data_IF_944573403381
#
_entry.id   IF_944573403381
#
_cell.length_a   1.000
_cell.length_b   1.000
_cell.length_c   1.000
_cell.angle_alpha   90.00
_cell.angle_beta   90.00
_cell.angle_gamma   90.00
#
_symmetry.space_group_name_H-M   'P 1'
#
loop_
_entity.id
_entity.type
_entity.pdbx_description
1 polymer ?
#
# COMPACT_ATOMS: atom_id res chain seq x y z
N UNK A 1 -53.57 50.29 19.42
CA UNK A 1 -52.41 49.81 19.08
C UNK A 1 -51.52 49.42 19.26
N UNK A 2 -52.28 47.60 19.61
CA UNK A 2 -51.50 46.92 20.06
C UNK A 2 -52.47 45.29 18.90
N UNK A 3 -52.66 45.66 18.25
CA UNK A 3 -52.98 44.66 17.25
C UNK A 3 -51.68 44.27 16.26
N UNK A 4 -50.89 45.44 15.95
CA UNK A 4 -49.98 45.01 15.04
C UNK A 4 -48.64 45.05 15.73
N UNK A 5 -48.43 44.41 16.93
CA UNK A 5 -46.98 43.99 17.62
C UNK A 5 -47.16 42.65 17.84
N UNK A 6 -48.49 41.79 17.73
CA UNK A 6 -48.52 40.52 17.66
C UNK A 6 -48.28 39.32 16.28
N UNK A 7 -48.43 39.99 15.22
CA UNK A 7 -48.42 39.85 14.00
C UNK A 7 -46.77 39.90 13.49
N UNK A 8 -46.12 40.62 14.08
CA UNK A 8 -44.60 40.99 13.63
C UNK A 8 -44.02 39.88 14.70
N UNK A 9 -44.25 39.36 15.88
CA UNK A 9 -43.89 38.68 16.82
C UNK A 9 -44.11 36.97 16.61
N UNK A 10 -45.37 36.77 15.88
CA UNK A 10 -45.06 35.76 14.84
C UNK A 10 -44.64 34.98 14.15
N UNK A 11 -44.23 36.55 13.22
CA UNK A 11 -43.56 36.57 11.82
C UNK A 11 -42.59 36.61 12.01
N UNK A 12 -41.68 37.07 12.98
CA UNK A 12 -40.02 36.74 13.47
C UNK A 12 -39.78 35.75 14.24
N UNK A 13 -40.89 34.70 15.16
CA UNK A 13 -40.85 33.83 15.04
C UNK A 13 -40.86 32.84 13.85
N UNK A 14 -42.02 32.87 13.18
CA UNK A 14 -42.19 31.92 11.76
C UNK A 14 -40.71 32.24 10.43
N UNK A 15 -39.84 33.26 10.93
CA UNK A 15 -38.81 33.24 9.91
C UNK A 15 -37.85 32.83 10.87
N UNK A 16 -37.66 32.79 11.70
CA UNK A 16 -36.23 32.08 12.56
C UNK A 16 -36.58 30.83 12.82
N UNK A 17 -37.62 29.97 12.67
CA UNK A 17 -38.12 28.64 12.33
C UNK A 17 -37.96 28.06 10.95
N UNK A 18 -38.13 28.79 9.91
CA UNK A 18 -37.92 28.73 8.43
C UNK A 18 -36.31 28.91 8.63
N UNK A 19 -35.43 29.52 9.15
CA UNK A 19 -33.85 29.83 8.94
C UNK A 19 -33.51 28.20 9.31
N UNK A 20 -33.63 27.75 10.50
CA UNK A 20 -33.49 26.36 11.31
C UNK A 20 -33.68 25.75 10.24
N UNK A 21 -35.04 25.15 9.89
CA UNK A 21 -35.25 23.93 8.62
C UNK A 21 -33.77 24.45 7.36
N UNK A 22 -34.19 25.55 7.48
CA UNK A 22 -33.46 25.68 6.07
C UNK A 22 -31.91 25.54 6.63
N UNK A 23 -31.49 25.40 7.29
CA UNK A 23 -30.12 25.33 8.12
C UNK A 23 -29.84 23.84 8.38
N UNK A 24 -30.72 23.34 8.74
CA UNK A 24 -30.71 21.59 9.13
C UNK A 24 -31.40 20.86 7.57
N UNK A 25 -31.43 21.37 6.84
CA UNK A 25 -31.71 21.04 5.49
C UNK A 25 -30.46 21.09 4.58
N UNK A 26 -29.79 22.07 4.77
CA UNK A 26 -28.44 22.51 4.37
C UNK A 26 -27.06 21.38 4.64
N UNK A 27 -27.53 21.26 6.26
CA UNK A 27 -26.34 20.47 6.64
C UNK A 27 -26.23 18.70 6.57
N UNK A 28 -28.07 18.74 6.37
CA UNK A 28 -28.24 17.35 6.11
C UNK A 28 -27.65 16.81 4.56
N UNK A 29 -28.22 18.37 3.80
CA UNK A 29 -27.67 17.98 2.16
C UNK A 29 -26.02 18.07 2.22
N UNK A 30 -25.15 19.08 2.88
CA UNK A 30 -23.85 18.39 2.97
C UNK A 30 -23.44 17.22 3.11
N UNK A 31 -23.63 17.05 4.75
CA UNK A 31 -23.74 15.83 5.27
C UNK A 31 -23.39 14.01 4.32
N UNK A 32 -24.64 14.78 3.37
CA UNK A 32 -24.99 13.37 2.52
C UNK A 32 -24.34 13.87 1.37
N UNK A 33 -23.90 14.82 0.95
CA UNK A 33 -22.51 14.88 -0.17
C UNK A 33 -21.38 13.61 0.02
N UNK A 34 -21.53 13.39 -1.45
CA UNK A 34 -20.42 12.03 -1.30
C UNK A 34 -19.32 12.70 -2.39
N UNK A 35 -18.59 12.35 -1.65
CA UNK A 35 -16.85 12.32 -2.07
C UNK A 35 -16.37 11.07 -2.01
N UNK A 36 -15.20 11.42 -3.01
CA UNK A 36 -14.82 10.05 -3.98
C UNK A 36 -13.49 10.03 -3.49
N UNK A 37 -13.01 8.99 -2.62
CA UNK A 37 -11.40 8.91 -2.19
C UNK A 37 -10.56 7.48 -2.90
N UNK A 38 -9.79 7.88 -3.50
CA UNK A 38 -9.16 7.11 -4.38
C UNK A 38 -7.71 6.53 -3.77
N UNK A 39 -7.70 5.13 -3.03
CA UNK A 39 -6.34 4.58 -2.41
C UNK A 39 -5.69 3.62 -3.79
N UNK A 40 -4.72 3.96 -3.47
CA UNK A 40 -3.78 3.52 -4.68
C UNK A 40 -3.53 1.87 -4.09
N UNK A 41 -2.75 0.98 -4.98
CA UNK A 41 -1.66 -0.39 -4.56
C UNK A 41 -0.67 0.36 -4.55
N UNK A 42 -0.10 -0.52 -2.97
CA UNK A 42 1.44 -0.62 -2.39
C UNK A 42 1.57 0.34 -1.58
N UNK A 43 -0.06 1.14 -1.14
CA UNK A 43 -0.14 1.76 0.49
C UNK A 43 0.20 0.86 1.66
N UNK A 44 0.75 1.62 2.57
CA UNK A 44 0.57 0.87 4.22
C UNK A 44 -0.69 2.00 4.32
N UNK A 45 -1.32 1.35 5.69
CA UNK A 45 -2.46 1.70 6.36
C UNK A 45 -1.76 3.36 6.66
N UNK A 46 -0.28 3.62 7.13
CA UNK A 46 0.12 4.67 7.70
C UNK A 46 0.41 5.90 6.16
N UNK A 47 0.52 5.89 4.55
CA UNK A 47 0.18 6.13 3.92
C UNK A 47 -1.32 6.33 3.78
N UNK A 48 -1.91 5.55 3.85
CA UNK A 48 -3.58 5.44 3.46
C UNK A 48 -3.61 6.84 4.59
N UNK A 49 -3.41 6.55 6.31
CA UNK A 49 -3.56 7.54 7.00
C UNK A 49 -3.37 9.35 6.49
N UNK A 50 -2.35 8.99 6.06
CA UNK A 50 -1.37 10.66 5.30
C UNK A 50 -2.19 11.43 4.12
N UNK A 51 -2.44 10.19 3.52
CA UNK A 51 -3.12 10.95 2.09
C UNK A 51 -4.50 11.34 2.21
N UNK A 52 -5.21 10.65 3.17
CA UNK A 52 -6.58 10.77 4.09
C UNK A 52 -6.83 12.07 4.39
N UNK A 53 -5.50 12.53 5.44
CA UNK A 53 -5.53 13.87 6.30
C UNK A 53 -5.55 15.09 5.01
N UNK A 54 -4.06 14.60 4.07
CA UNK A 54 -4.07 15.78 3.24
C UNK A 54 -5.08 16.32 1.84
N UNK A 55 -6.26 14.91 2.13
CA UNK A 55 -7.59 15.35 1.05
C UNK A 55 -8.41 16.29 2.16
N UNK A 56 -8.04 16.00 3.27
CA UNK A 56 -9.36 16.46 4.33
C UNK A 56 -10.44 16.02 4.64
N UNK A 57 -10.72 14.61 4.27
CA UNK A 57 -11.32 13.58 4.27
C UNK A 57 -11.32 13.05 5.65
N UNK A 58 -10.28 12.82 6.40
CA UNK A 58 -10.33 12.27 7.82
C UNK A 58 -8.78 12.58 8.85
N UNK A 59 -8.78 13.05 10.04
CA UNK A 59 -7.23 13.21 10.70
C UNK A 59 -6.66 11.96 10.67
N UNK A 60 -5.18 11.80 10.31
CA UNK A 60 -4.47 10.63 10.00
C UNK A 60 -4.74 9.89 11.34
N UNK A 61 -4.72 10.50 12.71
CA UNK A 61 -4.71 9.53 13.82
C UNK A 61 -6.19 8.99 14.29
N UNK A 62 -7.24 9.45 13.77
CA UNK A 62 -8.48 8.88 13.92
C UNK A 62 -8.81 7.78 13.34
N UNK A 63 -8.18 8.06 11.63
CA UNK A 63 -7.85 6.65 10.64
C UNK A 63 -7.28 5.89 11.31
N UNK A 64 -5.88 6.28 11.98
CA UNK A 64 -4.66 5.28 12.60
C UNK A 64 -6.00 4.14 13.61
N UNK A 65 -6.40 5.27 14.56
CA UNK A 65 -7.40 4.35 15.66
C UNK A 65 -8.39 3.31 15.30
N UNK A 66 -9.07 4.50 13.89
CA UNK A 66 -10.02 2.62 13.88
C UNK A 66 -9.46 1.36 12.83
N UNK A 67 -8.19 2.04 12.40
CA UNK A 67 -7.79 0.59 11.80
C UNK A 67 -7.66 -0.23 12.79
N UNK A 68 -6.57 0.18 13.95
CA UNK A 68 -6.31 -0.55 15.17
C UNK A 68 -7.38 -1.33 16.04
N UNK A 69 -8.92 -0.94 15.97
CA UNK A 69 -9.44 -1.39 16.66
C UNK A 69 -10.34 -2.36 15.93
N UNK A 70 -9.72 -3.83 15.59
CA UNK A 70 -10.18 -4.96 14.85
C UNK A 70 -11.31 -5.50 14.81
N UNK A 71 -12.37 -5.69 16.33
CA UNK A 71 -13.33 -6.09 16.29
C UNK A 71 -14.73 -5.36 16.29
N UNK A 72 -14.32 -3.98 15.79
CA UNK A 72 -15.76 -3.45 15.35
C UNK A 72 -15.79 -3.68 13.91
N UNK A 73 -15.20 -4.53 12.89
CA UNK A 73 -15.53 -4.80 11.64
C UNK A 73 -16.09 -6.14 11.94
N UNK A 74 -17.06 -6.70 10.40
CA UNK A 74 -17.89 -7.45 10.43
C UNK A 74 -17.26 -8.76 9.72
N UNK A 75 -15.78 -8.61 9.05
CA UNK A 75 -15.77 -9.76 8.41
C UNK A 75 -14.28 -10.61 9.23
N UNK A 76 -15.45 -12.09 8.43
CA UNK A 76 -14.70 -13.33 9.22
C UNK A 76 -13.37 -13.44 8.82
N UNK A 77 -12.92 -13.00 7.96
CA UNK A 77 -11.64 -13.65 7.53
C UNK A 77 -10.39 -12.90 8.41
N UNK A 78 -11.13 -11.62 9.26
CA UNK A 78 -10.09 -11.32 10.11
C UNK A 78 -10.15 -11.46 11.27
N UNK A 79 -10.79 -12.69 11.86
CA UNK A 79 -10.80 -13.67 12.85
C UNK A 79 -9.36 -15.12 12.57
N UNK A 80 -9.21 -15.09 11.54
CA UNK A 80 -8.33 -15.83 10.81
C UNK A 80 -6.91 -15.34 11.13
N UNK A 81 -7.22 -14.28 10.76
CA UNK A 81 -5.29 -13.13 10.72
C UNK A 81 -4.99 -13.36 12.12
N UNK A 82 -4.01 -14.24 12.19
CA UNK A 82 -3.03 -14.12 13.36
C UNK A 82 -1.63 -12.99 13.92
N UNK A 83 -2.01 -11.81 14.17
CA UNK A 83 -1.01 -11.67 13.99
C UNK A 83 0.22 -11.89 14.70
N UNK A 84 1.58 -12.04 14.41
CA UNK A 84 3.01 -12.44 15.13
C UNK A 84 3.10 -11.53 16.31
N UNK A 85 3.67 -11.65 17.22
CA UNK A 85 4.31 -10.67 18.43
C UNK A 85 4.71 -9.89 17.47
N UNK A 86 4.94 -8.52 17.58
CA UNK A 86 5.65 -7.14 17.05
C UNK A 86 5.11 -6.86 15.67
N UNK A 87 3.91 -7.79 15.26
CA UNK A 87 3.12 -7.03 14.07
C UNK A 87 3.14 -5.52 14.26
N UNK A 88 2.82 -4.67 13.62
CA UNK A 88 1.94 -3.11 13.49
C UNK A 88 0.83 -2.83 13.28
N UNK A 89 0.23 -4.06 12.60
CA UNK A 89 -1.22 -3.81 12.38
C UNK A 89 -1.80 -4.56 11.71
N UNK A 90 -2.75 -5.26 12.53
CA UNK A 90 -3.36 -6.59 11.98
C UNK A 90 -4.08 -6.69 10.66
N UNK A 91 -4.53 -5.59 10.41
CA UNK A 91 -5.33 -4.94 8.85
C UNK A 91 -4.08 -4.34 7.50
N UNK A 92 -2.97 -4.22 8.08
CA UNK A 92 -1.73 -4.47 6.72
C UNK A 92 -2.09 -4.75 6.06
N UNK A 93 -2.06 -4.78 4.58
CA UNK A 93 -2.72 -5.63 3.63
C UNK A 93 -3.52 -5.81 2.80
N UNK A 94 -4.80 -5.46 4.04
CA UNK A 94 -6.53 -6.00 3.89
C UNK A 94 -7.23 -5.04 3.30
N UNK A 95 -6.46 -3.63 4.06
CA UNK A 95 -7.19 -2.11 3.28
C UNK A 95 -7.66 -2.11 1.81
N UNK A 96 -8.47 -2.69 1.35
CA UNK A 96 -8.18 -3.00 -0.63
C UNK A 96 -7.96 -1.44 -0.83
N UNK A 97 -6.93 -1.70 -2.30
CA UNK A 97 -6.92 -0.58 -3.35
C UNK A 97 -8.08 -0.19 -4.11
N UNK A 98 -8.34 0.41 -4.10
CA UNK A 98 -10.04 0.69 -4.88
C UNK A 98 -10.28 2.80 -4.89
N UNK A 99 -10.97 2.75 -5.75
CA UNK A 99 -11.73 4.06 -5.31
C UNK A 99 -13.13 4.08 -4.61
N UNK A 100 -13.35 5.03 -3.26
CA UNK A 100 -14.43 4.41 -2.69
C UNK A 100 -15.29 6.05 -3.15
N UNK A 101 -16.63 5.78 -2.30
CA UNK A 101 -17.21 6.39 -2.25
C UNK A 101 -17.74 6.72 -1.23
N UNK A 102 -17.82 7.88 -0.71
CA UNK A 102 -18.48 7.84 0.95
C UNK A 102 -18.59 9.03 1.11
N UNK A 103 -20.19 9.28 1.98
CA UNK A 103 -20.39 10.88 2.33
C UNK A 103 -19.55 11.16 2.93
N UNK A 104 -19.69 12.62 3.29
CA UNK A 104 -19.06 13.68 3.90
C UNK A 104 -18.69 13.52 5.47
N UNK A 105 -20.12 12.94 5.98
CA UNK A 105 -20.16 12.78 7.46
C UNK A 105 -19.60 11.18 7.63
N UNK A 106 -18.84 10.48 6.94
CA UNK A 106 -18.64 9.13 7.48
C UNK A 106 -17.06 9.24 8.17
N UNK A 107 -17.42 8.60 8.62
CA UNK A 107 -16.22 8.32 9.63
C UNK A 107 -15.07 7.10 9.67
N UNK A 108 -14.08 7.21 9.92
CA UNK A 108 -13.19 6.09 9.59
C UNK A 108 -13.26 4.84 9.29
N UNK A 109 -14.10 4.48 10.11
CA UNK A 109 -14.64 2.82 10.22
C UNK A 109 -15.67 2.56 8.89
N UNK A 110 -16.67 3.52 8.52
CA UNK A 110 -17.09 3.47 7.28
C UNK A 110 -16.43 3.27 6.03
N UNK A 111 -15.26 3.84 5.93
CA UNK A 111 -14.34 3.63 4.80
C UNK A 111 -13.53 1.97 5.13
N UNK A 112 -13.02 2.07 6.40
CA UNK A 112 -12.23 0.67 6.66
C UNK A 112 -13.33 -0.80 6.25
N UNK A 113 -14.30 -0.26 6.45
CA UNK A 113 -15.19 -1.52 6.54
C UNK A 113 -15.59 -1.78 4.88
N UNK A 114 -15.70 -0.23 4.02
CA UNK A 114 -15.81 -0.98 2.82
C UNK A 114 -14.67 -1.32 2.00
N UNK A 115 -13.61 -0.95 2.60
CA UNK A 115 -12.05 -1.62 2.35
C UNK A 115 -12.01 -2.86 2.26
N UNK A 116 -12.82 -3.67 3.32
CA UNK A 116 -13.02 -5.22 4.18
C UNK A 116 -13.78 -6.07 3.67
N UNK A 117 -14.88 -4.96 3.22
CA UNK A 117 -16.03 -5.60 2.32
C UNK A 117 -15.32 -6.34 1.00
N UNK A 118 -14.99 -5.24 0.31
CA UNK A 118 -13.72 -4.95 -0.97
C UNK A 118 -12.92 -5.96 -1.37
N UNK A 119 -11.63 -6.15 -0.22
CA UNK A 119 -10.89 -7.36 0.06
C UNK A 119 -11.90 -8.48 -0.05
N UNK A 120 -12.51 -8.86 1.15
CA UNK A 120 -13.49 -10.37 1.08
C UNK A 120 -13.84 -10.79 -0.27
N UNK A 121 -14.47 -9.43 -0.60
CA UNK A 121 -15.35 -10.00 -1.94
C UNK A 121 -13.65 -10.67 -3.33
N UNK A 122 -13.37 -9.42 -3.47
CA UNK A 122 -12.28 -9.67 -4.36
C UNK A 122 -10.97 -11.20 -4.15
N UNK A 123 -10.37 -11.18 -3.01
CA UNK A 123 -9.70 -12.16 -2.24
C UNK A 123 -10.77 -13.50 -2.52
N UNK A 124 -12.09 -13.80 -2.27
CA UNK A 124 -12.72 -14.63 -2.52
C UNK A 124 -12.54 -15.14 -3.85
N UNK A 125 -12.94 -14.21 -4.79
CA UNK A 125 -12.83 -14.70 -6.17
C UNK A 125 -11.99 -14.64 -7.06
N UNK A 126 -10.64 -14.46 -6.16
CA UNK A 126 -8.65 -14.91 -6.68
C UNK A 126 -9.34 -16.42 -5.94
N UNK A 127 -9.25 -16.91 -4.65
CA UNK A 127 -9.08 -17.87 -4.05
C UNK A 127 -9.76 -19.26 -5.02
N UNK A 128 -10.40 -19.29 -5.50
CA UNK A 128 -11.73 -20.03 -6.42
C UNK A 128 -10.43 -20.80 -7.31
N UNK A 129 -9.44 -20.26 -7.68
CA UNK A 129 -8.39 -21.11 -8.36
C UNK A 129 -7.60 -21.10 -7.94
N UNK A 130 -7.13 -21.10 -6.63
CA UNK A 130 -5.76 -21.25 -5.83
C UNK A 130 -6.09 -22.85 -5.10
N UNK A 131 -4.94 -23.73 -5.72
CA UNK A 131 -4.65 -25.08 -5.32
C UNK A 131 -3.45 -25.17 -4.50
N UNK A 132 -2.73 -23.85 -4.20
CA UNK A 132 -1.97 -23.94 -3.34
C UNK A 132 -1.98 -24.42 -1.55
N UNK A 133 -0.76 -24.47 -0.80
CA UNK A 133 -1.34 -24.82 0.57
C UNK A 133 -1.10 -23.54 1.04
N UNK A 134 -0.71 -22.15 1.06
CA UNK A 134 -0.31 -21.10 1.60
C UNK A 134 -1.78 -20.57 1.94
N UNK A 135 -1.60 -20.07 3.53
CA UNK A 135 -2.67 -19.72 4.42
C UNK A 135 -2.95 -17.90 3.62
N UNK A 136 -4.16 -17.65 3.12
CA UNK A 136 -4.48 -16.22 3.32
C UNK A 136 -3.23 -14.79 3.22
N UNK A 137 -3.60 -15.54 4.95
CA UNK A 137 -1.76 -14.52 6.00
C UNK A 137 -0.73 -14.57 4.53
N UNK A 138 -0.35 -15.57 4.57
CA UNK A 138 1.05 -15.85 3.86
C UNK A 138 1.21 -15.20 2.59
N UNK A 139 0.15 -15.53 1.35
CA UNK A 139 -0.26 -15.21 0.15
C UNK A 139 -0.11 -14.11 0.25
N UNK A 140 -1.18 -12.92 1.04
CA UNK A 140 -1.12 -11.09 1.34
C UNK A 140 0.37 -10.80 1.79
N UNK A 141 0.81 -11.62 2.60
CA UNK A 141 2.35 -11.12 3.46
C UNK A 141 3.01 -11.31 1.74
N UNK A 142 3.28 -12.35 1.13
CA UNK A 142 3.78 -12.29 -0.21
C UNK A 142 3.62 -11.46 -1.13
N UNK A 143 2.41 -11.39 -1.78
CA UNK A 143 2.11 -10.44 -2.59
C UNK A 143 2.34 -8.51 -2.15
N UNK A 144 2.30 -8.35 -1.19
CA UNK A 144 2.86 -7.11 -0.86
C UNK A 144 4.15 -6.99 -0.82
N UNK A 145 4.66 -8.07 -0.97
CA UNK A 145 6.60 -7.68 -1.10
C UNK A 145 6.29 -8.02 -2.92
N UNK A 146 6.07 -8.57 -2.95
CA UNK A 146 5.82 -8.19 -4.63
C UNK A 146 5.65 -7.24 -5.29
N UNK A 147 4.53 -6.25 -4.52
CA UNK A 147 3.94 -5.13 -4.95
C UNK A 147 4.86 -4.12 -4.78
N UNK A 148 5.67 -4.32 -4.22
CA UNK A 148 6.51 -2.98 -3.73
C UNK A 148 8.25 -3.60 -4.50
N UNK A 149 8.31 -4.60 -4.81
CA UNK A 149 9.64 -4.82 -5.58
C UNK A 149 9.00 -4.89 -7.09
N UNK A 150 8.13 -5.42 -7.56
CA UNK A 150 7.96 -5.13 -9.27
C UNK A 150 6.90 -4.19 -9.45
N UNK A 151 7.72 -3.08 -10.25
CA UNK A 151 7.07 -2.26 -10.93
C UNK A 151 6.51 -2.79 -12.12
N UNK A 152 7.00 -3.81 -12.77
CA UNK A 152 6.70 -4.46 -14.38
C UNK A 152 5.58 -5.59 -13.48
N UNK A 153 4.01 -5.78 -14.04
CA UNK A 153 3.72 -6.52 -13.72
C UNK A 153 3.82 -8.36 -14.47
N UNK A 154 4.04 -8.34 -15.21
CA UNK A 154 4.76 -9.42 -15.89
C UNK A 154 5.93 -9.79 -15.10
N UNK A 155 6.67 -9.37 -14.09
CA UNK A 155 7.74 -10.07 -13.74
C UNK A 155 7.60 -10.63 -12.55
N UNK A 156 6.34 -9.89 -11.74
CA UNK A 156 5.33 -10.42 -10.46
C UNK A 156 5.22 -12.15 -10.29
N UNK A 157 5.14 -12.75 -11.26
CA UNK A 157 4.77 -14.17 -11.09
C UNK A 157 6.54 -14.46 -10.75
N UNK A 158 7.35 -13.99 -11.82
CA UNK A 158 9.16 -14.80 -11.34
C UNK A 158 9.36 -14.10 -9.99
N UNK A 159 9.34 -13.09 -9.53
CA UNK A 159 9.69 -12.83 -8.71
C UNK A 159 8.84 -13.55 -7.43
N UNK A 160 7.39 -13.72 -7.47
CA UNK A 160 7.25 -14.79 -6.69
C UNK A 160 8.06 -16.06 -6.63
N UNK A 161 8.47 -17.02 -7.91
CA UNK A 161 8.96 -18.07 -7.99
C UNK A 161 10.23 -17.72 -7.55
N UNK A 162 11.17 -16.48 -7.46
CA UNK A 162 12.25 -16.82 -6.51
C UNK A 162 12.15 -16.61 -4.86
N UNK A 163 11.23 -16.18 -4.46
CA UNK A 163 10.43 -15.98 -3.12
C UNK A 163 10.56 -17.71 -2.63
N UNK A 164 9.53 -17.95 -3.11
CA UNK A 164 9.69 -19.57 -3.17
C UNK A 164 10.77 -20.40 -2.72
N UNK A 165 11.66 -20.23 -3.97
CA UNK A 165 12.68 -21.07 -4.07
C UNK A 165 14.37 -20.54 -2.67
N UNK A 166 13.43 -19.33 -2.47
CA UNK A 166 14.42 -19.12 -1.41
C UNK A 166 13.45 -19.38 0.40
N UNK A 167 12.35 -19.70 0.06
CA UNK A 167 11.74 -19.72 1.46
C UNK A 167 12.11 -21.77 1.52
N UNK A 168 11.79 -22.52 0.43
CA UNK A 168 12.49 -24.13 -0.10
C UNK A 168 13.64 -24.10 0.59
N UNK A 169 14.80 -23.38 0.21
CA UNK A 169 15.99 -23.33 0.46
C UNK A 169 16.79 -23.19 2.03
N UNK A 170 15.63 -22.50 2.45
CA UNK A 170 15.65 -21.82 3.86
C UNK A 170 16.61 -20.72 3.97
N UNK A 171 16.60 -20.00 2.99
CA UNK A 171 17.51 -18.90 2.54
C UNK A 171 16.74 -17.74 3.22
N UNK A 172 17.42 -16.67 3.06
CA UNK A 172 16.63 -15.46 4.11
C UNK A 172 16.18 -14.37 2.79
N UNK A 173 14.75 -13.94 2.69
CA UNK A 173 14.24 -13.41 1.59
C UNK A 173 14.79 -11.82 1.41
N UNK A 174 15.78 -11.54 1.73
CA UNK A 174 16.48 -9.64 1.78
C UNK A 174 15.69 -9.22 0.45
N UNK A 175 14.67 -8.48 1.34
CA UNK A 175 13.69 -7.64 0.35
C UNK A 175 13.22 -6.60 1.20
N UNK A 176 14.24 -5.27 0.16
CA UNK A 176 14.47 -4.11 0.78
C UNK A 176 13.46 -3.18 1.42
N UNK A 177 12.06 -3.35 0.79
CA UNK A 177 10.36 -3.08 0.95
C UNK A 177 10.45 -3.34 2.36
N UNK A 178 10.88 -4.57 3.11
CA UNK A 178 10.35 -4.86 4.60
C UNK A 178 11.16 -4.49 5.72
N UNK A 179 12.29 -4.09 5.33
CA UNK A 179 13.80 -2.82 6.09
C UNK A 179 12.62 -1.64 6.06
N UNK A 180 12.28 -1.21 4.78
CA UNK A 180 11.83 -0.09 5.06
C UNK A 180 10.58 0.65 5.48
N UNK A 181 9.55 -0.31 5.80
CA UNK A 181 8.33 -0.75 6.08
C UNK A 181 8.62 -0.02 7.66
N UNK A 182 9.64 -0.49 8.43
CA UNK A 182 9.85 -0.76 9.39
C UNK A 182 10.93 0.75 10.13
N UNK A 183 11.81 1.16 9.29
CA UNK A 183 12.64 2.29 9.47
C UNK A 183 11.95 3.35 8.59
N UNK A 184 10.92 3.41 8.14
CA UNK A 184 10.40 4.42 7.61
C UNK A 184 8.60 4.96 8.42
N UNK A 185 8.01 4.26 9.56
CA UNK A 185 7.05 3.46 9.71
C UNK A 185 6.13 3.49 8.95
N UNK A 186 6.22 2.45 8.12
CA UNK A 186 5.28 2.90 6.64
C UNK A 186 5.65 3.25 6.05
N UNK A 187 5.50 4.77 5.76
CA UNK A 187 5.85 5.78 5.02
C UNK A 187 6.66 5.49 3.38
N UNK A 188 7.86 4.54 3.84
CA UNK A 188 8.54 4.48 2.52
C UNK A 188 9.22 5.75 1.86
N UNK A 189 9.30 6.92 2.74
CA UNK A 189 9.68 8.39 2.60
C UNK A 189 11.33 8.15 2.02
N UNK A 190 11.90 7.33 2.47
CA UNK A 190 14.03 6.94 2.62
C UNK A 190 13.73 6.52 1.46
N UNK A 191 15.45 7.54 1.02
CA UNK A 191 15.38 7.54 -0.91
C UNK A 191 16.11 6.06 -1.01
N UNK A 192 16.86 5.54 0.43
CA UNK A 192 17.82 4.85 0.28
C UNK A 192 17.67 3.89 1.67
N UNK A 193 17.87 2.09 1.88
CA UNK A 193 17.94 1.63 2.69
C UNK A 193 19.55 1.74 3.02
N UNK A 194 19.59 2.26 4.20
CA UNK A 194 21.36 2.18 4.69
C UNK A 194 21.89 0.78 4.90
N UNK A 195 23.34 0.81 5.19
CA UNK A 195 23.37 -0.63 5.76
C UNK A 195 23.11 -0.98 6.67
N UNK A 196 23.52 0.40 8.12
CA UNK A 196 22.49 0.29 9.46
C UNK A 196 22.01 -0.29 9.67
N UNK A 197 20.28 -0.05 8.80
CA UNK A 197 18.97 -0.51 8.22
C UNK A 197 19.14 -2.07 8.57
N UNK A 198 19.61 -2.49 7.71
CA UNK A 198 19.80 -3.92 7.35
C UNK A 198 19.79 -4.74 8.70
N UNK A 199 20.84 -4.43 9.36
CA UNK A 199 20.88 -4.90 10.69
C UNK A 199 19.98 -4.56 11.87
N UNK A 200 19.10 -4.15 11.86
CA UNK A 200 17.81 -3.87 12.68
C UNK A 200 16.90 -5.41 12.97
N UNK A 201 17.10 -5.39 13.90
CA UNK A 201 16.20 -6.84 14.61
C UNK A 201 14.87 -6.44 14.44
N UNK A 202 14.02 -6.49 13.67
CA UNK A 202 12.33 -6.18 13.68
C UNK A 202 11.72 -7.35 13.11
N UNK A 203 10.55 -7.98 13.36
CA UNK A 203 9.58 -9.25 12.61
C UNK A 203 9.27 -8.92 10.95
N UNK A 204 9.84 -7.93 10.64
CA UNK A 204 9.30 -7.79 9.29
C UNK A 204 11.15 -7.71 8.66
N UNK A 205 12.35 -7.42 9.14
CA UNK A 205 13.36 -7.46 8.47
C UNK A 205 13.62 -8.71 7.76
N UNK A 206 13.53 -8.72 6.82
CA UNK A 206 14.01 -10.35 5.87
C UNK A 206 15.58 -10.32 5.55
N UNK A 207 16.67 -9.45 6.10
CA UNK A 207 18.01 -9.43 5.75
C UNK A 207 18.51 -9.73 7.26
N UNK A 208 18.01 -10.12 8.58
CA UNK A 208 17.76 -11.08 9.79
C UNK A 208 16.96 -12.12 9.91
N UNK A 209 16.45 -12.25 9.58
CA UNK A 209 15.04 -13.05 9.90
C UNK A 209 15.14 -14.14 8.19
N UNK A 210 15.07 -15.53 8.67
CA UNK A 210 14.58 -16.37 8.02
C UNK A 210 13.01 -16.93 8.15
N UNK A 211 12.20 -17.11 6.99
CA UNK A 211 10.90 -17.07 6.62
C UNK A 211 10.40 -15.73 6.19
N UNK A 212 8.83 -15.78 5.76
CA UNK A 212 8.08 -15.08 5.81
C UNK A 212 8.15 -13.67 7.31
N UNK A 213 7.81 -12.43 6.45
CA UNK A 213 7.96 -11.48 7.89
C UNK A 213 6.75 -11.68 8.28
N UNK A 214 5.98 -10.69 9.57
CA UNK A 214 5.53 -10.85 10.27
C UNK A 214 3.86 -10.96 10.01
N UNK A 215 3.46 -9.92 8.83
CA UNK A 215 2.26 -9.90 7.90
C UNK A 215 2.66 -9.23 6.77
N UNK A 216 1.61 -8.14 6.29
CA UNK A 216 2.12 -7.41 5.35
C UNK A 216 2.97 -6.41 5.03
N UNK A 217 3.11 -5.66 3.72
CA UNK A 217 4.10 -4.41 4.37
C UNK A 217 3.47 -3.34 3.91
N UNK A 218 2.23 -3.76 2.81
CA UNK A 218 1.13 -2.39 2.14
C UNK A 218 -0.14 -3.24 1.55
N UNK A 219 -1.16 -2.43 0.44
CA UNK A 219 -2.30 -3.51 0.64
C UNK A 219 -1.82 -3.62 -1.19
N UNK A 220 -1.62 -5.06 -1.53
CA UNK A 220 -1.25 -4.90 -2.63
C UNK A 220 -2.14 -5.12 -4.25
N UNK A 221 -2.23 -5.31 -5.00
CA UNK A 221 -2.95 -5.26 -6.17
C UNK A 221 -3.51 -6.94 -6.79
N UNK A 222 -4.89 -7.06 -7.16
CA UNK A 222 -4.92 -8.11 -7.15
C UNK A 222 -3.58 -8.85 -8.51
N UNK A 223 -3.20 -8.27 -9.21
CA UNK A 223 -1.88 -9.26 -9.85
C UNK A 223 -0.87 -9.56 -9.41
N UNK A 224 -0.46 -8.84 -8.44
CA UNK A 224 0.19 -9.46 -7.04
C UNK A 224 0.11 -10.53 -6.38
N UNK A 225 -1.66 -10.54 -5.83
CA UNK A 225 -1.93 -11.08 -4.85
C UNK A 225 -1.93 -12.89 -5.75
N UNK A 226 -2.63 -12.24 -7.59
CA UNK A 226 -2.27 -13.70 -8.02
C UNK A 226 -1.04 -14.22 -8.59
N UNK A 227 0.15 -13.49 -8.60
CA UNK A 227 1.78 -13.58 -8.59
C UNK A 227 2.25 -14.69 -7.46
N UNK A 228 1.38 -14.41 -6.57
CA UNK A 228 2.23 -15.03 -5.02
C UNK A 228 0.98 -16.37 -5.19
N UNK A 229 -0.45 -16.35 -5.33
CA UNK A 229 -1.21 -17.77 -5.78
C UNK A 229 -0.55 -18.96 -6.28
N UNK A 230 -0.12 -17.80 -7.50
CA UNK A 230 0.11 -18.73 -9.10
C UNK A 230 1.86 -18.44 -9.20
N UNK A 231 2.97 -18.57 -8.44
CA UNK A 231 4.21 -18.38 -8.82
C UNK A 231 4.85 -19.08 -10.25
N UNK A 232 5.49 -18.49 -10.67
CA UNK A 232 6.34 -18.94 -11.79
C UNK A 232 7.70 -20.07 -11.49
N UNK A 233 7.38 -21.31 -11.72
CA UNK A 233 8.25 -22.43 -11.70
C UNK A 233 9.53 -22.18 -12.38
N UNK A 234 11.13 -21.95 -11.48
CA UNK A 234 11.97 -22.09 -12.06
C UNK A 234 12.93 -22.04 -10.96
N UNK A 235 14.26 -22.16 -11.47
CA UNK A 235 15.51 -22.12 -10.34
C UNK A 235 15.81 -21.05 -9.68
N UNK A 236 15.83 -19.83 -10.20
CA UNK A 236 16.62 -18.46 -9.98
C UNK A 236 16.10 -18.31 -8.42
N UNK A 237 17.58 -17.72 -7.82
CA UNK A 237 17.55 -17.74 -6.68
C UNK A 237 17.63 -15.84 -6.35
N UNK A 238 18.40 -15.42 -7.35
CA UNK A 238 18.77 -13.90 -7.18
C UNK A 238 17.85 -13.08 -8.19
N UNK A 239 17.70 -11.39 -7.86
CA UNK A 239 17.29 -10.43 -8.63
C UNK A 239 17.90 -9.17 -8.59
N UNK A 240 18.24 -8.61 -9.54
CA UNK A 240 18.53 -7.34 -9.32
C UNK A 240 18.11 -6.37 -10.48
N UNK A 241 17.94 -4.94 -10.22
CA UNK A 241 17.19 -4.19 -11.68
C UNK A 241 18.56 -4.01 -12.50
N UNK A 242 18.04 -4.19 -13.54
CA UNK A 242 18.29 -4.03 -14.94
C UNK A 242 18.21 -2.68 -15.34
N UNK A 243 19.56 -2.17 -15.94
CA UNK A 243 20.08 -1.31 -16.25
C UNK A 243 19.60 -0.47 -17.55
N UNK A 244 19.61 -2.06 -18.88
CA UNK A 244 19.00 -1.45 -20.21
C UNK A 244 17.57 -1.04 -20.19
N UNK A 245 16.82 -1.41 -19.19
CA UNK A 245 15.19 -1.46 -19.50
C UNK A 245 14.75 -1.20 -18.30
N UNK A 246 14.64 0.28 -17.90
CA UNK A 246 13.55 0.98 -16.66
C UNK A 246 12.29 -0.24 -15.84
N UNK A 247 12.91 -0.41 -15.20
CA UNK A 247 11.53 -1.33 -14.10
C UNK A 247 11.61 -3.08 -14.23
N UNK A 248 12.71 -3.47 -14.95
CA UNK A 248 12.40 -4.93 -15.56
C UNK A 248 13.80 -5.87 -14.23
N UNK A 249 14.31 -6.82 -13.92
CA UNK A 249 15.34 -7.29 -13.69
C UNK A 249 15.95 -8.48 -14.50
N UNK A 250 17.37 -8.70 -13.80
CA UNK A 250 17.78 -9.77 -14.36
C UNK A 250 18.10 -10.58 -13.33
N UNK A 251 17.38 -12.02 -14.06
CA UNK A 251 17.58 -13.21 -12.89
C UNK A 251 18.41 -14.24 -13.12
N UNK A 252 19.10 -14.37 -11.76
CA UNK A 252 20.36 -15.34 -11.72
C UNK A 252 20.03 -16.83 -10.75
N UNK A 253 20.62 -17.57 -10.87
CA UNK A 253 21.04 -18.86 -10.03
C UNK A 253 21.96 -18.76 -8.83
N UNK A 254 22.66 -18.58 -9.49
CA UNK A 254 23.79 -18.52 -8.27
C UNK A 254 24.52 -17.03 -8.03
N UNK A 255 24.90 -16.71 -6.86
CA UNK A 255 25.50 -15.42 -6.04
C UNK A 255 26.58 -14.67 -6.90
N UNK A 256 27.33 -15.82 -7.96
CA UNK A 256 28.27 -15.47 -8.40
C UNK A 256 27.84 -14.87 -9.76
N UNK A 257 26.76 -15.45 -10.94
CA UNK A 257 25.75 -14.88 -11.66
C UNK A 257 25.74 -13.25 -11.35
N UNK A 258 25.30 -13.66 -10.24
CA UNK A 258 23.76 -12.22 -9.60
C UNK A 258 25.02 -10.92 -9.27
N UNK A 259 26.58 -11.01 -9.18
CA UNK A 259 27.85 -10.41 -8.87
C UNK A 259 27.87 -9.90 -10.34
N UNK A 260 28.25 -10.73 -10.71
CA UNK A 260 28.95 -10.28 -12.43
C UNK A 260 27.77 -9.58 -13.19
N UNK A 261 26.47 -10.20 -13.14
CA UNK A 261 25.59 -9.65 -14.02
C UNK A 261 25.42 -8.06 -13.97
N UNK A 262 26.50 -7.02 -14.68
CA UNK A 262 26.80 -6.01 -14.11
C UNK A 262 25.51 -5.25 -15.02
N UNK A 263 25.53 -4.55 -13.97
CA UNK A 263 24.45 -3.02 -14.49
C UNK A 263 24.85 -2.59 -15.76
N UNK A 264 23.98 -2.37 -16.90
CA UNK A 264 24.29 -1.97 -17.95
C UNK A 264 23.15 -0.20 -17.21
N UNK A 265 23.70 0.47 -16.73
CA UNK A 265 23.19 1.87 -16.33
C UNK A 265 24.78 2.39 -16.93
N UNK A 266 24.28 2.72 -18.35
CA UNK A 266 25.78 3.22 -18.68
C UNK A 266 26.41 4.96 -17.93
N UNK A 267 27.04 5.02 -17.31
CA UNK A 267 27.58 6.24 -16.63
C UNK A 267 28.08 6.57 -18.15
N UNK A 268 27.58 8.24 -17.74
CA UNK A 268 27.67 8.87 -19.11
C UNK A 268 29.25 9.32 -19.64
N UNK A 269 29.62 8.77 -20.29
CA UNK A 269 30.76 9.19 -21.20
C UNK A 269 30.01 9.31 -22.62
N UNK A 270 29.78 10.60 -22.56
CA UNK A 270 30.78 11.52 -23.88
C UNK A 270 30.22 13.01 -23.76
N UNK A 271 31.13 13.57 -22.96
CA UNK A 271 31.57 14.93 -23.16
C UNK A 271 32.50 15.07 -24.22
N UNK A 272 31.22 14.91 -25.71
CA UNK A 272 31.93 16.07 -26.50
C UNK A 272 33.25 16.27 -26.69
N UNK A 273 33.53 15.34 -27.97
CA UNK A 273 34.75 15.62 -28.85
C UNK A 273 33.58 16.41 -29.62
N UNK A 274 34.11 17.83 -29.56
CA UNK A 274 34.02 18.80 -30.38
C UNK A 274 34.29 20.37 -29.72
N UNK A 275 35.65 20.47 -29.91
CA UNK A 275 35.99 22.14 -30.04
C UNK A 275 36.81 22.79 -30.92
N UNK A 276 36.50 22.60 -32.35
CA UNK A 276 37.44 23.45 -33.10
C UNK A 276 38.64 23.72 -32.86
N UNK A 277 39.45 23.35 -34.37
CA UNK A 277 40.84 23.73 -34.53
C UNK A 277 40.31 24.83 -35.94
N UNK A 278 40.40 25.61 -35.54
CA UNK A 278 40.50 26.55 -37.07
C UNK A 278 41.32 28.18 -36.07
N UNK A 279 42.37 28.63 -36.80
CA UNK A 279 43.30 29.16 -37.22
C UNK A 279 43.81 30.30 -36.28
N UNK A 280 44.64 30.53 -36.07
CA UNK A 280 45.91 31.65 -35.69
C UNK A 280 47.46 31.24 -36.52
N UNK A 281 47.38 32.23 -37.68
CA UNK A 281 48.76 32.58 -38.21
C UNK A 281 49.81 32.24 -37.56
N UNK A 282 51.29 31.64 -37.63
CA UNK A 282 52.06 32.49 -38.05
C UNK A 282 53.24 31.69 -38.87
#
# INVERSE_FOLDING_TARGET
MIIVAGGIFAGRKYMAYRQQKAEEARKLAEARRVVTVMIPEGYSIDMIAKRLEKQGVFKADEFIKAAKNTNQYKNDFIKDIDPKKGTKYKLEGYLYPDTYKIYKSSKPEDLIQKMLDNFDKKYSALAKSYKGKRSMAEIMTIASMIEREASNMSERPMIAGVIENRLAAKMRLQIDPTVLYTTTNGLYNAKKVYYKDLKVKTVYNTYVMKGLPAGPICNPSDTAIKAAMHPKKHDYLYYRTDGSKKGTHVFTKTFDEHKNAKSTSTKDKNSTNSTNTTNSKS
#
